data_IF_242978997358
#
_entry.id   IF_242978997358
#
_cell.length_a   1.000
_cell.length_b   1.000
_cell.length_c   1.000
_cell.angle_alpha   90.00
_cell.angle_beta   90.00
_cell.angle_gamma   90.00
#
_symmetry.space_group_name_H-M   'P 1'
#
loop_
_entity.id
_entity.type
_entity.pdbx_description
1 polymer ?
#
# COMPACT_ATOMS: atom_id res chain seq x y z
N UNK A 1 30.29 -0.52 14.37
CA UNK A 1 28.60 -0.74 14.20
C UNK A 1 27.92 -0.21 12.92
N UNK A 2 27.41 -0.97 11.91
CA UNK A 2 26.82 -1.36 10.68
C UNK A 2 25.82 -2.41 10.28
N UNK A 3 24.75 -2.40 10.99
CA UNK A 3 23.97 -3.53 10.04
C UNK A 3 23.01 -2.73 9.51
N UNK A 4 22.48 -1.60 9.52
CA UNK A 4 21.29 -1.11 9.16
C UNK A 4 20.55 -0.52 7.44
N UNK A 5 21.74 -0.97 6.68
CA UNK A 5 21.31 -1.18 5.15
C UNK A 5 20.79 -2.39 5.12
N UNK A 6 21.02 -4.00 5.18
CA UNK A 6 20.99 -4.54 4.68
C UNK A 6 19.05 -4.67 5.11
N UNK A 7 18.86 -4.68 6.40
CA UNK A 7 17.30 -4.79 6.81
C UNK A 7 16.04 -3.65 5.66
N UNK A 8 16.67 -2.51 5.78
CA UNK A 8 15.89 -1.09 5.06
C UNK A 8 15.99 -2.32 3.44
N UNK A 9 17.36 -2.45 2.56
CA UNK A 9 16.79 -3.45 1.25
C UNK A 9 15.73 -4.10 1.21
N UNK A 10 15.85 -5.50 2.81
CA UNK A 10 15.29 -6.51 2.68
C UNK A 10 13.57 -5.80 2.73
N UNK A 11 13.29 -4.81 4.12
CA UNK A 11 11.94 -4.07 3.82
C UNK A 11 11.56 -3.37 2.32
N UNK A 12 12.45 -2.67 1.70
CA UNK A 12 12.18 -2.51 0.25
C UNK A 12 11.63 -3.03 -0.63
N UNK A 13 12.42 -4.30 -0.88
CA UNK A 13 12.25 -5.32 -1.69
C UNK A 13 10.72 -6.12 -0.92
N UNK A 14 10.39 -6.34 -0.09
CA UNK A 14 9.44 -6.92 0.29
C UNK A 14 7.62 -5.80 0.10
N UNK A 15 8.12 -4.49 0.24
CA UNK A 15 6.83 -3.68 -0.28
C UNK A 15 6.82 -3.50 -1.64
N UNK A 16 8.32 -3.60 -2.54
CA UNK A 16 7.75 -3.89 -3.78
C UNK A 16 7.11 -4.94 -4.26
N UNK A 17 7.53 -6.05 -3.64
CA UNK A 17 6.82 -7.79 -3.98
C UNK A 17 5.46 -7.69 -3.49
N UNK A 18 5.18 -7.38 -2.34
CA UNK A 18 3.58 -7.06 -1.56
C UNK A 18 3.25 -6.00 -2.78
N UNK A 19 3.38 -5.21 -2.96
CA UNK A 19 2.77 -3.64 -3.63
C UNK A 19 2.94 -4.07 -5.32
N UNK A 20 3.33 -4.72 -5.65
CA UNK A 20 3.25 -5.55 -7.16
C UNK A 20 2.12 -6.25 -7.06
N UNK A 21 1.68 -7.33 -6.26
CA UNK A 21 1.00 -8.02 -5.66
C UNK A 21 -0.98 -6.93 -5.61
N UNK A 22 -0.75 -6.40 -4.35
CA UNK A 22 -1.85 -5.63 -4.38
C UNK A 22 -1.97 -4.75 -5.67
N UNK A 23 -1.46 -4.30 -6.16
CA UNK A 23 -1.39 -3.49 -7.77
C UNK A 23 -2.48 -3.83 -8.61
N UNK A 24 -2.09 -5.26 -8.46
CA UNK A 24 -3.02 -6.31 -9.93
C UNK A 24 -3.70 -6.69 -9.21
N UNK A 25 -4.23 -7.10 -8.30
CA UNK A 25 -5.58 -6.69 -7.39
C UNK A 25 -6.09 -5.85 -8.08
N UNK A 26 -5.98 -4.54 -7.39
CA UNK A 26 -6.70 -3.36 -7.67
C UNK A 26 -7.03 -2.49 -9.08
N UNK A 27 -6.28 -3.21 -9.64
CA UNK A 27 -6.16 -2.77 -11.33
C UNK A 27 -7.92 -4.38 -11.81
N UNK A 28 -7.76 -5.33 -11.67
CA UNK A 28 -8.43 -6.57 -11.72
C UNK A 28 -10.29 -6.32 -11.37
N UNK A 29 -9.90 -5.24 -9.72
CA UNK A 29 -11.27 -5.05 -9.19
C UNK A 29 -11.97 -3.33 -9.64
N UNK A 30 -10.69 -2.86 -11.14
CA UNK A 30 -11.59 -1.69 -12.03
C UNK A 30 -10.99 -0.26 -10.76
N UNK A 31 -9.81 -0.40 -10.43
CA UNK A 31 -9.04 0.81 -10.25
C UNK A 31 -8.32 0.86 -11.47
N UNK A 32 -8.10 2.71 -11.63
CA UNK A 32 -7.56 2.74 -12.75
C UNK A 32 -5.78 2.98 -11.97
N UNK A 33 -5.04 2.25 -13.42
CA UNK A 33 -3.70 1.84 -12.93
C UNK A 33 -2.66 3.11 -12.17
N UNK A 34 -2.72 3.98 -12.18
CA UNK A 34 -2.03 5.32 -11.57
C UNK A 34 -2.66 5.28 -9.92
N UNK A 35 -4.25 5.33 -10.20
CA UNK A 35 -4.25 5.14 -8.49
C UNK A 35 -4.20 3.97 -7.78
N UNK A 36 -4.61 2.49 -8.44
CA UNK A 36 -3.83 1.81 -7.71
C UNK A 36 -2.52 1.22 -7.69
N UNK A 37 -1.51 1.72 -8.42
CA UNK A 37 -0.66 1.48 -8.33
C UNK A 37 -0.03 2.82 -6.64
N UNK A 38 -0.37 3.71 -6.92
CA UNK A 38 -0.36 4.59 -5.22
C UNK A 38 -1.00 4.27 -3.98
N UNK A 39 -1.81 3.71 -4.12
CA UNK A 39 -2.91 2.84 -3.56
C UNK A 39 -2.20 1.90 -2.65
N UNK A 40 -1.66 0.77 -3.75
CA UNK A 40 -0.94 -0.49 -3.19
C UNK A 40 0.34 -0.08 -2.72
N UNK A 41 1.11 0.48 -3.31
CA UNK A 41 2.34 1.37 -2.50
C UNK A 41 2.03 1.84 -1.13
N UNK A 42 0.95 2.53 -0.63
CA UNK A 42 0.97 3.13 0.66
C UNK A 42 0.61 2.13 1.17
N UNK A 43 -0.77 0.89 0.83
CA UNK A 43 -0.86 -0.54 2.02
C UNK A 43 0.09 -0.93 1.92
N UNK A 44 1.23 -1.57 0.92
CA UNK A 44 2.63 -2.42 1.32
C UNK A 44 3.71 -1.53 2.15
N UNK A 45 3.45 -0.04 2.17
CA UNK A 45 4.10 0.74 2.98
C UNK A 45 3.70 0.43 4.26
N UNK A 46 2.29 0.64 4.79
CA UNK A 46 1.81 0.40 6.21
C UNK A 46 1.93 -1.55 6.54
N UNK A 47 1.79 -2.06 5.77
CA UNK A 47 1.35 -3.61 6.26
C UNK A 47 3.64 -4.24 6.49
N UNK A 48 4.08 -3.59 5.60
CA UNK A 48 5.70 -3.92 6.06
C UNK A 48 6.87 -2.65 6.49
N UNK A 49 6.35 -1.90 6.64
CA UNK A 49 7.21 -0.67 7.68
C UNK A 49 6.23 0.09 8.42
N UNK A 50 4.93 0.05 8.90
CA UNK A 50 4.22 0.47 9.77
C UNK A 50 4.09 2.42 9.39
N UNK A 51 4.40 2.18 8.07
CA UNK A 51 4.33 3.93 7.33
C UNK A 51 2.77 4.49 6.71
N UNK A 52 2.44 5.26 7.70
CA UNK A 52 1.23 5.77 7.02
C UNK A 52 1.05 6.08 5.54
N UNK A 53 -0.07 6.21 5.32
CA UNK A 53 -0.38 6.71 4.34
C UNK A 53 -0.66 8.43 3.89
N UNK A 54 0.12 9.09 3.45
CA UNK A 54 0.19 10.61 3.06
C UNK A 54 -1.41 10.79 2.77
N UNK A 55 -1.61 12.02 2.62
CA UNK A 55 -3.02 12.91 2.56
C UNK A 55 -3.97 12.60 0.89
N UNK A 56 -3.08 12.91 0.21
CA UNK A 56 -3.32 12.30 -1.36
C UNK A 56 -3.30 11.08 -1.44
N UNK A 57 -2.88 10.06 -0.45
CA UNK A 57 -2.84 8.44 -0.73
C UNK A 57 -4.00 8.16 -0.07
N UNK A 58 -4.71 8.79 1.15
CA UNK A 58 -5.70 8.71 2.20
C UNK A 58 -7.04 8.94 1.76
N UNK A 59 -7.19 9.92 0.56
CA UNK A 59 -7.95 10.59 -0.55
C UNK A 59 -8.49 9.25 -1.38
N UNK A 60 -7.10 8.93 -2.05
CA UNK A 60 -7.21 7.53 -2.55
C UNK A 60 -7.63 6.27 -2.15
N UNK A 61 -7.15 6.48 -1.30
CA UNK A 61 -8.18 4.98 -0.32
C UNK A 61 -9.55 5.06 0.05
N UNK A 62 -9.77 5.90 0.76
CA UNK A 62 -10.99 6.62 0.93
C UNK A 62 -12.04 6.71 -0.53
N UNK A 63 -11.66 7.56 -1.53
CA UNK A 63 -12.30 7.17 -2.60
C UNK A 63 -12.73 5.92 -3.55
N UNK A 64 -11.55 5.16 -3.47
CA UNK A 64 -11.82 3.85 -3.83
C UNK A 64 -12.65 2.78 -2.13
N UNK A 65 -13.00 3.32 -1.46
CA UNK A 65 -12.70 1.92 -0.56
C UNK A 65 -13.59 0.92 -0.38
N UNK A 66 -14.42 1.14 -1.09
CA UNK A 66 -15.75 -0.14 -1.71
C UNK A 66 -14.79 -0.99 -2.48
N UNK A 67 -13.75 -0.57 -3.17
CA UNK A 67 -12.97 -1.48 -4.36
C UNK A 67 -11.51 -2.29 -3.21
N UNK A 68 -11.15 -1.19 -2.45
CA UNK A 68 -10.31 -1.75 -1.34
C UNK A 68 -10.43 -2.87 -0.53
N UNK A 69 -11.74 -2.63 0.08
CA UNK A 69 -12.32 -3.84 0.80
C UNK A 69 -12.52 -4.91 0.67
N UNK A 70 -13.27 -4.53 -0.87
CA UNK A 70 -13.45 -5.67 -1.94
C UNK A 70 -12.29 -6.82 -2.29
N UNK A 71 -11.14 -5.61 -2.36
CA UNK A 71 -9.63 -6.63 -2.64
C UNK A 71 -8.81 -6.81 -0.94
N UNK A 72 -9.59 -7.08 -0.37
CA UNK A 72 -9.50 -7.51 1.06
C UNK A 72 -7.85 -6.69 1.65
N UNK A 73 -8.16 -5.52 0.82
CA UNK A 73 -6.85 -4.95 1.54
C UNK A 73 -6.97 -3.29 2.16
N UNK A 74 -7.71 -3.17 3.05
CA UNK A 74 -8.58 -2.60 4.04
C UNK A 74 -7.65 -2.73 5.32
N UNK A 75 -7.14 -2.12 6.03
CA UNK A 75 -6.74 -2.37 7.55
C UNK A 75 -7.11 -1.02 8.13
N UNK A 76 -7.85 -1.18 9.47
CA UNK A 76 -8.21 -0.47 10.24
C UNK A 76 -7.35 1.31 10.44
N UNK A 77 -6.50 0.60 10.50
CA UNK A 77 -5.45 2.05 10.89
C UNK A 77 -4.50 2.77 9.73
N UNK A 78 -5.54 2.58 8.73
CA UNK A 78 -4.94 3.06 7.42
C UNK A 78 -5.47 4.82 7.37
N UNK A 79 -6.28 4.96 7.49
CA UNK A 79 -7.03 6.39 7.71
C UNK A 79 -7.24 7.42 9.40
N UNK A 80 -7.18 6.08 10.20
CA UNK A 80 -6.88 6.87 11.79
C UNK A 80 -5.56 7.92 11.65
N UNK A 81 -6.07 8.98 12.00
CA UNK A 81 -5.57 10.03 12.68
C UNK A 81 -4.44 9.77 13.48
#
# INVERSE_FOLDING_TARGET
>A
MLPQTSDQCKQALKVKHIGSTYWQQLIQIGIPKQDARTIAVAIAKYDVMQCRPRDLQKQLICHYSAFVCRAKLWRAGLLVT
#
